data_IF_307719803546
#
_entry.id   IF_307719803546
#
_cell.length_a   1.000
_cell.length_b   1.000
_cell.length_c   1.000
_cell.angle_alpha   90.00
_cell.angle_beta   90.00
_cell.angle_gamma   90.00
#
_symmetry.space_group_name_H-M   'P 1'
#
loop_
_entity.id
_entity.type
_entity.pdbx_description
1 polymer ?
#
# COMPACT_ATOMS: atom_id res chain seq x y z
N UNK A 1 -13.43 -15.98 -1.14
CA UNK A 1 -11.89 -16.08 -1.13
C UNK A 1 -11.32 -15.20 -2.11
N UNK A 2 -11.30 -13.96 -2.00
CA UNK A 2 -9.88 -13.75 -3.54
C UNK A 2 -8.30 -14.50 -2.65
N UNK A 3 -7.89 -14.99 -3.46
CA UNK A 3 -6.62 -15.73 -3.32
C UNK A 3 -5.78 -14.70 -3.31
N UNK A 4 -4.60 -14.92 -2.28
CA UNK A 4 -3.56 -13.83 -2.70
C UNK A 4 -3.01 -13.28 -3.70
N UNK A 5 -2.70 -11.73 -3.91
CA UNK A 5 -2.37 -11.64 -5.08
C UNK A 5 -1.19 -11.67 -5.63
N UNK A 6 -0.68 -12.55 -7.09
CA UNK A 6 0.77 -12.39 -7.41
C UNK A 6 1.05 -11.14 -7.89
N UNK A 7 2.80 -11.44 -7.66
CA UNK A 7 3.50 -10.08 -8.61
C UNK A 7 2.70 -9.56 -9.83
N UNK A 8 2.39 -10.67 -10.34
CA UNK A 8 2.30 -10.36 -12.22
C UNK A 8 0.39 -9.66 -12.21
N UNK A 9 -0.22 -10.16 -11.44
CA UNK A 9 -1.91 -9.31 -10.90
C UNK A 9 -1.49 -8.07 -10.52
N UNK A 10 -0.19 -7.78 -9.14
CA UNK A 10 -0.09 -6.22 -8.42
C UNK A 10 0.44 -5.39 -9.74
N UNK A 11 1.34 -5.77 -10.45
CA UNK A 11 1.79 -5.15 -11.21
C UNK A 11 1.05 -4.56 -12.22
N UNK A 12 0.16 -5.28 -12.88
CA UNK A 12 -1.46 -4.92 -13.70
C UNK A 12 -1.96 -3.91 -13.33
N UNK A 13 -2.59 -4.58 -11.52
CA UNK A 13 -3.27 -3.61 -10.89
C UNK A 13 -2.87 -1.77 -10.79
N UNK A 14 -1.99 -2.27 -10.24
CA UNK A 14 -0.83 -0.86 -10.47
C UNK A 14 -0.65 0.19 -11.56
N UNK A 15 -0.49 -0.61 -13.00
CA UNK A 15 -0.46 0.07 -14.20
C UNK A 15 -1.99 0.75 -14.64
N UNK A 16 -3.05 -0.83 -14.09
CA UNK A 16 -4.40 0.00 -14.06
C UNK A 16 -4.65 1.58 -13.40
N UNK A 17 -4.50 1.15 -12.30
CA UNK A 17 -4.74 2.49 -11.34
C UNK A 17 -4.01 3.76 -11.89
N UNK A 18 -2.66 3.84 -12.66
CA UNK A 18 -2.05 4.55 -13.11
C UNK A 18 -2.54 5.46 -14.12
N UNK A 19 -3.48 4.80 -14.60
CA UNK A 19 -4.15 5.16 -16.05
C UNK A 19 -5.37 6.04 -15.58
N UNK A 20 -5.72 5.93 -14.20
CA UNK A 20 -6.89 6.82 -13.17
C UNK A 20 -6.54 7.73 -13.35
N UNK A 21 -5.23 8.69 -13.49
CA UNK A 21 -4.53 9.67 -13.15
C UNK A 21 -4.83 10.11 -11.66
N UNK A 22 -5.43 11.42 -11.61
CA UNK A 22 -5.83 11.55 -9.97
C UNK A 22 -7.08 11.11 -9.74
N UNK A 23 -6.62 10.85 -7.97
CA UNK A 23 -7.67 10.00 -7.60
C UNK A 23 -7.95 10.77 -6.47
N UNK A 24 -8.93 10.66 -6.06
CA UNK A 24 -9.42 11.42 -4.62
C UNK A 24 -8.76 10.62 -3.36
N UNK A 25 -8.49 11.19 -2.48
CA UNK A 25 -7.48 10.70 -1.05
C UNK A 25 -9.22 10.08 -0.52
N UNK A 26 -8.78 8.60 -0.22
CA UNK A 26 -9.60 7.33 0.65
C UNK A 26 -10.25 8.24 2.27
N UNK A 27 -8.83 8.48 2.54
CA UNK A 27 -8.66 9.19 4.17
C UNK A 27 -8.11 10.10 4.33
N UNK A 28 -8.25 11.23 5.09
CA UNK A 28 -7.87 12.35 5.47
C UNK A 28 -6.12 12.65 5.83
N UNK A 29 -5.42 12.90 5.86
CA UNK A 29 -3.63 13.49 5.70
C UNK A 29 -2.80 12.90 5.38
N UNK A 30 -2.06 12.42 6.54
CA UNK A 30 -0.61 11.73 5.51
C UNK A 30 -0.57 10.35 5.49
N UNK A 31 -1.76 9.27 6.09
CA UNK A 31 -2.00 7.87 6.08
C UNK A 31 -2.55 8.00 4.62
N UNK A 32 -3.43 9.02 4.22
CA UNK A 32 -4.29 8.65 3.17
C UNK A 32 -3.72 8.21 1.71
N UNK A 33 -2.31 8.13 1.39
CA UNK A 33 -1.94 7.82 -0.09
C UNK A 33 -2.02 6.43 0.24
N UNK A 34 -1.39 5.56 1.51
CA UNK A 34 -1.45 4.24 1.89
C UNK A 34 -2.79 3.35 1.77
N UNK A 35 -3.71 4.13 2.67
CA UNK A 35 -4.80 4.02 2.41
C UNK A 35 -5.62 3.55 0.97
N UNK A 36 -5.25 5.12 0.61
CA UNK A 36 -5.91 4.62 -1.07
C UNK A 36 -5.94 3.82 -2.10
N UNK A 37 -4.63 3.56 -1.62
CA UNK A 37 -3.51 2.44 -2.88
C UNK A 37 -4.29 0.77 -2.56
N UNK A 38 -4.24 0.84 -1.10
CA UNK A 38 -5.38 -0.23 -0.39
C UNK A 38 -6.42 -0.49 -1.06
N UNK A 39 -7.23 0.27 -0.50
CA UNK A 39 -9.07 0.24 -1.06
C UNK A 39 -8.62 -0.14 -2.03
N UNK A 40 -8.12 0.51 -2.98
CA UNK A 40 -8.21 0.25 -5.06
C UNK A 40 -7.90 -1.00 -5.23
N UNK A 41 -6.84 -1.82 -4.55
CA UNK A 41 -6.32 -3.08 -4.42
C UNK A 41 -7.15 -3.92 -3.53
N UNK A 42 -7.76 -4.07 -3.26
CA UNK A 42 -8.84 -4.38 -2.43
C UNK A 42 -8.07 -4.89 -1.38
N UNK A 43 -7.61 -4.67 -0.38
CA UNK A 43 -6.62 -5.17 0.05
C UNK A 43 -7.00 -4.44 1.67
N UNK A 44 -7.49 -5.28 2.55
CA UNK A 44 -8.04 -4.86 3.71
C UNK A 44 -6.88 -4.34 5.38
N UNK A 45 -7.07 -3.24 5.40
CA UNK A 45 -6.41 -2.53 6.35
C UNK A 45 -6.29 -4.25 7.49
N UNK A 46 -4.94 -3.67 7.94
CA UNK A 46 -4.78 -4.61 9.07
C UNK A 46 -3.18 -4.25 9.93
N UNK A 47 -3.18 -4.49 10.93
CA UNK A 47 -1.70 -4.40 11.18
C UNK A 47 -1.38 -5.80 11.74
N UNK A 48 -1.28 -6.66 11.46
CA UNK A 48 -0.51 -7.98 11.36
C UNK A 48 0.58 -7.49 10.80
N UNK A 49 1.94 -7.98 11.50
CA UNK A 49 3.23 -7.43 10.80
C UNK A 49 3.52 -8.62 9.72
N UNK A 50 3.17 -8.53 8.46
CA UNK A 50 3.19 -9.30 7.27
C UNK A 50 2.85 -9.09 5.85
N UNK A 51 2.89 -9.48 4.97
CA UNK A 51 2.55 -9.03 3.78
C UNK A 51 1.47 -8.63 3.34
N UNK A 52 0.75 -7.68 2.70
CA UNK A 52 0.01 -7.38 1.60
C UNK A 52 -0.25 -8.06 0.63
N UNK A 53 0.57 -8.77 0.37
CA UNK A 53 0.33 -9.57 -1.36
C UNK A 53 1.24 -10.78 -1.43
N UNK A 54 0.90 -11.66 -1.40
CA UNK A 54 1.77 -13.06 -1.06
C UNK A 54 3.11 -13.01 -0.33
N UNK A 55 3.94 -12.64 -1.06
CA UNK A 55 5.64 -12.43 -0.10
C UNK A 55 5.71 -10.93 -0.08
N UNK A 56 4.75 -10.16 -0.54
CA UNK A 56 5.22 -8.84 -1.15
C UNK A 56 4.50 -7.56 -0.37
N UNK A 57 5.39 -6.62 -0.05
CA UNK A 57 5.08 -5.62 0.96
C UNK A 57 4.67 -4.67 0.13
N UNK A 58 3.50 -4.12 0.21
CA UNK A 58 3.22 -2.92 -0.46
C UNK A 58 3.56 -1.22 -0.03
N UNK A 59 4.08 -0.32 -0.49
CA UNK A 59 4.32 0.72 0.28
C UNK A 59 4.65 2.25 -0.52
N UNK A 60 4.06 3.56 -0.50
CA UNK A 60 2.87 4.21 -1.15
C UNK A 60 4.07 5.38 -0.74
N UNK A 61 4.76 6.29 -1.52
CA UNK A 61 5.02 7.30 -1.13
C UNK A 61 5.21 8.46 -2.07
N UNK A 62 4.98 9.95 -1.51
CA UNK A 62 4.49 11.04 -2.16
C UNK A 62 5.81 11.34 -2.87
N UNK A 63 6.23 12.18 -4.56
CA UNK A 63 7.14 11.95 -5.31
C UNK A 63 7.63 13.40 -4.19
N UNK A 64 8.98 13.76 -4.60
CA UNK A 64 9.07 15.10 -4.12
C UNK A 64 9.54 15.43 -2.64
N UNK A 65 9.07 14.23 -1.69
CA UNK A 65 8.98 14.49 -0.24
C UNK A 65 10.12 14.03 0.28
N UNK A 66 11.04 15.16 1.40
CA UNK A 66 12.37 14.60 1.73
C UNK A 66 12.15 13.33 2.95
N UNK A 67 10.38 13.24 3.19
CA UNK A 67 10.59 12.24 4.33
C UNK A 67 11.44 10.80 4.14
N UNK A 68 11.48 10.48 5.27
CA UNK A 68 11.75 8.69 4.86
C UNK A 68 11.21 7.90 4.66
N UNK A 69 11.29 6.63 3.74
CA UNK A 69 10.10 5.59 3.80
C UNK A 69 10.45 5.08 4.93
N UNK A 70 8.97 4.60 5.88
CA UNK A 70 9.00 3.92 6.67
C UNK A 70 8.87 2.26 6.34
N UNK A 71 9.66 1.28 6.61
CA UNK A 71 9.95 0.42 6.32
C UNK A 71 9.21 -0.76 7.54
N UNK A 72 9.28 -0.59 8.91
CA UNK A 72 8.59 -1.37 9.82
C UNK A 72 8.88 -0.45 10.86
N UNK A 73 7.72 -1.09 11.88
CA UNK A 73 7.75 -0.62 13.05
C UNK A 73 8.24 -1.91 14.22
N UNK A 74 9.29 -1.48 15.31
CA UNK A 74 9.70 -2.44 16.20
C UNK A 74 9.74 -1.95 17.20
N UNK A 75 9.14 -2.13 18.53
CA UNK A 75 9.16 -2.06 20.18
C UNK A 75 10.80 -2.40 20.28
N UNK A 76 11.58 -2.26 21.10
CA UNK A 76 12.81 -2.29 21.32
C UNK A 76 12.75 -3.83 22.43
N UNK A 77 13.14 -4.57 22.53
CA UNK A 77 13.72 -5.85 23.50
C UNK A 77 14.03 -4.76 24.92
N UNK A 78 13.34 -5.41 25.95
CA UNK A 78 13.47 -5.32 27.26
C UNK A 78 15.21 -5.85 27.56
#
# INVERSE_FOLDING_TARGET
MKTMITYSELIHELKAIKEMSFIRTHRSGNTGIGKTIEDLLGIEENNVPGPNAGMIELKSARRNVSSMLTLFTKSPLP
#
